data_IF_521469986321
#
_entry.id   IF_521469986321
#
_cell.length_a   1.000
_cell.length_b   1.000
_cell.length_c   1.000
_cell.angle_alpha   90.00
_cell.angle_beta   90.00
_cell.angle_gamma   90.00
#
_symmetry.space_group_name_H-M   'P 1'
#
loop_
_entity.id
_entity.type
_entity.pdbx_description
1 polymer ?
#
# COMPACT_ATOMS: atom_id res chain seq x y z
N UNK A 1 2.77 -8.98 -2.11
CA UNK A 1 3.85 -8.30 -1.63
C UNK A 1 4.68 -7.93 -2.96
N UNK A 2 5.70 -9.02 -2.77
CA UNK A 2 6.87 -9.32 -3.69
C UNK A 2 6.63 -8.64 -5.25
N UNK A 3 5.18 -9.01 -6.24
CA UNK A 3 4.79 -8.44 -7.21
C UNK A 3 4.94 -6.76 -7.48
N UNK A 4 4.03 -6.52 -6.42
CA UNK A 4 4.06 -5.40 -5.85
C UNK A 4 5.30 -4.23 -5.79
N UNK A 5 6.22 -5.06 -5.00
CA UNK A 5 7.56 -4.44 -5.00
C UNK A 5 8.57 -4.03 -5.92
N UNK A 6 8.23 -5.42 -6.83
CA UNK A 6 9.10 -5.64 -7.69
C UNK A 6 8.81 -4.41 -9.03
N UNK A 7 7.35 -3.86 -8.97
CA UNK A 7 6.81 -2.42 -9.76
C UNK A 7 6.97 -1.46 -8.98
N UNK A 8 6.84 -0.90 -7.56
CA UNK A 8 7.36 -0.06 -7.26
C UNK A 8 9.07 0.68 -6.98
N UNK A 9 9.87 -0.71 -6.85
CA UNK A 9 11.48 -0.61 -7.34
C UNK A 9 11.82 -0.07 -8.19
N UNK A 10 11.25 -0.51 -9.42
CA UNK A 10 11.52 -0.31 -11.16
C UNK A 10 10.85 1.04 -11.65
N UNK A 11 9.99 1.56 -10.58
CA UNK A 11 9.33 3.07 -11.16
C UNK A 11 10.33 4.26 -11.81
N UNK A 12 11.59 3.84 -10.87
CA UNK A 12 12.89 5.38 -11.63
C UNK A 12 12.94 4.32 -13.12
N UNK A 13 13.65 3.26 -13.24
CA UNK A 13 14.37 3.00 -14.31
C UNK A 13 13.35 2.72 -15.86
N UNK A 14 11.80 3.03 -15.47
CA UNK A 14 10.87 2.95 -16.06
C UNK A 14 10.29 4.23 -16.58
N UNK A 15 10.47 4.90 -15.61
CA UNK A 15 10.20 6.70 -15.44
C UNK A 15 11.50 6.91 -16.63
N UNK A 16 13.01 6.54 -17.01
CA UNK A 16 13.97 7.18 -17.11
C UNK A 16 13.81 6.45 -18.91
N UNK A 17 13.20 5.34 -19.21
CA UNK A 17 13.54 4.69 -20.24
C UNK A 17 12.52 5.10 -20.81
N UNK A 18 11.18 5.84 -20.64
CA UNK A 18 9.99 6.48 -21.01
C UNK A 18 10.37 7.67 -21.11
N UNK A 19 10.68 8.26 -20.94
CA UNK A 19 11.41 9.51 -20.44
C UNK A 19 10.46 11.14 -19.73
N UNK A 20 9.62 9.83 -18.93
CA UNK A 20 8.86 10.67 -18.12
C UNK A 20 9.07 11.98 -17.60
N UNK A 21 8.66 12.73 -17.51
CA UNK A 21 8.45 13.69 -16.19
C UNK A 21 7.35 13.62 -15.14
N UNK A 22 7.85 14.39 -13.95
CA UNK A 22 7.04 13.99 -12.87
C UNK A 22 5.79 14.00 -12.69
N UNK A 23 5.31 15.30 -13.86
CA UNK A 23 3.75 15.65 -13.91
C UNK A 23 2.85 14.10 -14.97
N UNK A 24 3.84 13.82 -15.72
CA UNK A 24 3.20 12.58 -16.85
C UNK A 24 3.16 11.19 -15.76
N UNK A 25 4.29 11.32 -15.16
CA UNK A 25 4.40 9.93 -14.22
C UNK A 25 3.20 9.93 -13.16
N UNK A 26 3.02 10.87 -12.51
CA UNK A 26 2.16 11.26 -11.48
C UNK A 26 0.51 10.75 -12.19
N UNK A 27 0.54 11.29 -13.07
CA UNK A 27 -0.68 11.14 -14.05
C UNK A 27 -0.75 9.43 -14.34
N UNK A 28 -0.11 8.61 -15.19
CA UNK A 28 0.57 7.82 -15.32
C UNK A 28 0.19 6.29 -14.04
N UNK A 29 0.80 7.00 -13.13
CA UNK A 29 0.59 6.05 -11.71
C UNK A 29 -0.65 6.16 -11.22
N UNK A 30 -1.44 7.05 -11.32
CA UNK A 30 -3.09 7.19 -10.88
C UNK A 30 -4.19 5.95 -11.44
N UNK A 31 -3.19 5.25 -12.67
CA UNK A 31 -4.00 4.32 -13.42
C UNK A 31 -4.12 3.22 -12.63
N UNK A 32 -3.22 2.88 -11.70
CA UNK A 32 -3.11 1.77 -10.78
C UNK A 32 -4.52 1.36 -9.83
N UNK A 33 -4.85 2.91 -8.65
CA UNK A 33 -5.75 3.15 -8.05
C UNK A 33 -6.81 2.74 -8.44
N UNK A 34 -7.13 3.42 -9.49
CA UNK A 34 -8.20 3.45 -10.89
C UNK A 34 -8.57 2.28 -10.71
N UNK A 35 -7.46 1.36 -11.42
CA UNK A 35 -7.68 -0.11 -11.67
C UNK A 35 -8.02 -1.20 -10.58
N UNK A 36 -7.86 -0.76 -9.36
CA UNK A 36 -8.20 -1.28 -8.23
C UNK A 36 -9.90 -0.88 -8.34
N UNK A 37 -10.60 0.22 -8.07
CA UNK A 37 -11.36 0.69 -7.80
C UNK A 37 -12.38 0.04 -8.63
N UNK A 38 -12.17 0.31 -9.50
CA UNK A 38 -12.93 -0.13 -10.67
C UNK A 38 -13.28 -1.89 -10.40
N UNK A 39 -12.60 -2.32 -10.07
CA UNK A 39 -12.68 -4.04 -10.14
C UNK A 39 -13.33 -4.65 -9.07
N UNK A 40 -13.52 -3.16 -7.92
CA UNK A 40 -13.53 -3.71 -6.01
C UNK A 40 -14.96 -4.44 -6.08
N UNK A 41 -15.92 -4.22 -7.16
CA UNK A 41 -17.52 -4.73 -7.22
C UNK A 41 -17.34 -6.09 -7.95
N UNK A 42 -16.88 -5.97 -9.16
CA UNK A 42 -16.30 -7.22 -9.32
C UNK A 42 -15.34 -8.40 -9.34
N UNK A 43 -14.66 -8.03 -8.21
CA UNK A 43 -13.54 -8.90 -6.91
C UNK A 43 -14.77 -9.57 -5.85
N UNK A 44 -14.96 -8.35 -5.54
CA UNK A 44 -16.15 -8.96 -4.21
C UNK A 44 -17.42 -10.61 -4.77
N UNK A 45 -17.60 -9.77 -6.20
CA UNK A 45 -19.13 -10.86 -7.34
C UNK A 45 -18.29 -12.40 -7.45
N UNK A 46 -17.07 -12.02 -7.98
CA UNK A 46 -16.68 -13.15 -8.27
C UNK A 46 -16.06 -14.77 -7.42
N UNK A 47 -15.79 -13.68 -5.95
CA UNK A 47 -14.71 -14.71 -5.31
C UNK A 47 -16.25 -14.86 -4.37
N UNK A 48 -17.44 -14.20 -4.29
CA UNK A 48 -18.72 -14.57 -3.63
C UNK A 48 -19.23 -16.08 -4.76
N UNK A 49 -19.05 -15.79 -5.72
CA UNK A 49 -19.91 -16.83 -7.17
C UNK A 49 -19.11 -17.93 -7.24
N UNK A 50 -17.55 -18.03 -7.25
CA UNK A 50 -16.89 -19.21 -7.53
C UNK A 50 -15.95 -19.25 -6.82
N UNK A 51 -16.20 -18.83 -5.67
CA UNK A 51 -14.92 -18.97 -4.07
C UNK A 51 -13.80 -18.34 -4.91
N UNK A 52 -13.11 -18.06 -2.93
CA UNK A 52 -11.98 -17.63 -3.33
C UNK A 52 -10.88 -18.54 -3.45
N UNK A 53 -10.57 -19.71 -3.78
CA UNK A 53 -9.52 -20.56 -4.12
C UNK A 53 -9.47 -20.07 -5.57
N UNK A 54 -10.51 -20.42 -6.61
CA UNK A 54 -10.46 -20.61 -7.88
C UNK A 54 -10.09 -19.18 -8.11
N UNK A 55 -10.68 -18.10 -7.48
CA UNK A 55 -10.55 -16.68 -8.13
C UNK A 55 -9.11 -16.23 -7.65
N UNK A 56 -8.34 -16.64 -6.46
CA UNK A 56 -6.92 -16.48 -6.38
C UNK A 56 -6.19 -17.29 -6.99
N UNK A 57 -6.24 -18.42 -7.44
CA UNK A 57 -5.35 -19.20 -8.48
C UNK A 57 -5.74 -18.33 -9.59
N UNK A 58 -6.46 -17.98 -10.54
CA UNK A 58 -6.67 -17.08 -11.28
C UNK A 58 -5.72 -15.75 -11.40
N UNK A 59 -6.23 -14.81 -10.37
CA UNK A 59 -5.66 -13.78 -9.95
C UNK A 59 -4.07 -13.83 -9.75
N UNK A 60 -3.87 -14.76 -8.99
CA UNK A 60 -1.81 -15.13 -8.70
C UNK A 60 -1.12 -15.40 -10.01
N UNK A 61 -2.01 -15.98 -11.09
CA UNK A 61 -1.54 -16.49 -12.47
C UNK A 61 -1.72 -14.63 -13.19
N UNK A 62 -2.41 -14.02 -13.31
CA UNK A 62 -3.15 -12.70 -13.73
C UNK A 62 -2.08 -11.53 -13.31
N UNK A 63 -1.83 -11.42 -11.86
CA UNK A 63 -0.89 -10.30 -11.10
C UNK A 63 0.48 -10.25 -11.71
N UNK A 64 1.07 -11.48 -11.62
CA UNK A 64 2.60 -10.91 -11.92
C UNK A 64 2.59 -10.84 -13.88
N UNK A 65 2.01 -11.77 -14.71
CA UNK A 65 1.23 -11.45 -15.92
C UNK A 65 1.41 -9.98 -15.97
N UNK A 66 0.40 -9.31 -15.26
CA UNK A 66 0.56 -7.80 -15.50
C UNK A 66 1.48 -7.19 -15.24
N UNK A 67 2.70 -7.19 -14.89
CA UNK A 67 3.43 -7.14 -13.95
C UNK A 67 4.62 -7.06 -15.25
N UNK A 68 4.90 -8.16 -15.60
CA UNK A 68 5.53 -8.76 -17.29
C UNK A 68 5.08 -7.87 -18.10
N UNK A 69 3.67 -7.53 -18.39
CA UNK A 69 3.61 -6.38 -18.93
C UNK A 69 3.92 -5.06 -19.07
N UNK A 70 4.00 -4.22 -18.03
CA UNK A 70 4.66 -2.88 -17.44
C UNK A 70 6.16 -3.43 -18.06
N UNK A 71 7.12 -4.34 -17.64
CA UNK A 71 8.82 -4.38 -18.05
C UNK A 71 8.51 -4.42 -19.39
N UNK A 72 7.52 -4.55 -20.46
CA UNK A 72 7.48 -4.80 -22.08
C UNK A 72 7.03 -2.87 -22.54
N UNK A 73 6.55 -2.65 -21.19
CA UNK A 73 5.42 -1.22 -22.19
C UNK A 73 6.74 -0.31 -23.00
N UNK A 74 6.51 -0.25 -24.13
CA UNK A 74 7.25 0.92 -24.79
C UNK A 74 6.44 2.15 -24.96
N UNK A 75 5.47 2.32 -24.39
CA UNK A 75 5.13 4.00 -24.31
C UNK A 75 4.41 3.87 -23.50
N UNK A 76 3.55 5.51 -23.50
CA UNK A 76 2.87 5.83 -22.80
C UNK A 76 1.66 4.94 -22.18
N UNK A 77 0.69 5.01 -23.44
CA UNK A 77 -0.47 4.56 -23.48
C UNK A 77 -0.05 2.63 -23.00
N UNK A 78 0.58 2.04 -23.36
CA UNK A 78 0.68 1.21 -22.75
C UNK A 78 1.11 0.75 -21.52
N UNK A 79 2.08 1.65 -20.75
CA UNK A 79 2.18 1.59 -19.33
C UNK A 79 0.95 1.77 -18.90
N UNK A 80 -0.05 3.26 -18.81
CA UNK A 80 -1.32 3.82 -18.55
C UNK A 80 -2.01 2.40 -18.24
N UNK A 81 -2.28 1.40 -19.04
CA UNK A 81 -3.25 0.35 -19.54
C UNK A 81 -2.33 -0.62 -18.83
N UNK A 82 -0.89 -1.25 -18.88
CA UNK A 82 -0.18 -1.92 -17.99
C UNK A 82 -0.72 -1.66 -16.78
N UNK A 83 -0.82 -0.45 -16.08
CA UNK A 83 -1.25 0.13 -14.54
C UNK A 83 -2.47 -0.16 -14.38
N UNK A 84 -3.30 0.21 -15.38
CA UNK A 84 -4.88 0.08 -14.88
C UNK A 84 -5.22 -1.64 -14.40
N UNK A 85 -4.74 -2.49 -15.63
CA UNK A 85 -4.93 -4.03 -15.59
C UNK A 85 -4.60 -4.39 -14.20
N UNK A 86 -2.65 -3.89 -14.32
CA UNK A 86 -2.15 -4.29 -13.36
C UNK A 86 -2.77 -4.16 -11.57
N UNK A 87 -3.87 -2.86 -11.45
CA UNK A 87 -4.48 -2.30 -10.38
C UNK A 87 -5.69 -3.27 -10.43
N UNK A 88 -6.56 -3.65 -11.56
CA UNK A 88 -7.64 -4.76 -11.10
C UNK A 88 -7.07 -6.15 -10.86
N UNK A 89 -6.45 -6.75 -11.38
CA UNK A 89 -5.46 -8.14 -10.73
C UNK A 89 -5.15 -7.93 -8.98
N UNK A 90 -4.42 -6.74 -9.19
CA UNK A 90 -3.81 -6.75 -7.90
C UNK A 90 -5.26 -6.73 -7.02
N UNK A 91 -6.24 -5.80 -6.85
CA UNK A 91 -7.60 -5.86 -6.45
C UNK A 91 -8.04 -7.50 -6.18
N UNK A 92 -8.26 -7.91 -6.99
CA UNK A 92 -8.82 -9.66 -7.29
C UNK A 92 -7.63 -10.76 -6.54
N UNK A 93 -6.76 -10.70 -6.53
CA UNK A 93 -5.86 -10.83 -5.59
C UNK A 93 -5.94 -10.94 -4.36
N UNK A 94 -5.93 -9.63 -3.79
CA UNK A 94 -6.36 -9.13 -2.31
C UNK A 94 -7.66 -9.69 -1.88
N UNK A 95 -8.80 -8.94 -2.51
CA UNK A 95 -10.24 -9.69 -1.95
C UNK A 95 -9.91 -11.35 -2.03
N UNK A 96 -9.72 -12.05 -2.84
CA UNK A 96 -9.45 -13.53 -2.94
C UNK A 96 -7.81 -14.10 -1.42
N UNK A 97 -7.56 -13.47 -1.05
CA UNK A 97 -6.23 -13.64 -0.35
C UNK A 97 -6.81 -13.54 1.10
N UNK A 98 -7.03 -12.43 1.13
CA UNK A 98 -8.11 -11.83 2.35
C UNK A 98 -8.99 -12.64 3.14
N UNK A 99 -9.92 -13.41 1.94
CA UNK A 99 -11.14 -14.06 2.24
C UNK A 99 -10.47 -15.55 2.43
N UNK A 100 -9.50 -15.79 2.12
CA UNK A 100 -8.86 -17.59 2.40
C UNK A 100 -8.22 -17.13 3.67
N UNK A 101 -7.54 -15.71 4.36
CA UNK A 101 -6.88 -15.47 5.18
C UNK A 101 -7.98 -15.04 6.41
N UNK A 102 -9.33 -14.91 6.56
CA UNK A 102 -10.29 -15.28 7.24
C UNK A 102 -10.34 -16.55 6.83
N UNK A 103 -10.64 -17.28 6.60
CA UNK A 103 -11.28 -18.64 6.28
C UNK A 103 -10.39 -19.69 7.36
N UNK A 104 -8.90 -19.24 6.90
CA UNK A 104 -7.85 -19.58 8.03
C UNK A 104 -7.81 -19.34 9.24
N UNK A 105 -8.02 -17.83 9.51
CA UNK A 105 -8.51 -17.05 11.18
C UNK A 105 -9.05 -18.00 11.72
N UNK A 106 -10.48 -18.34 11.12
CA UNK A 106 -11.45 -18.87 11.83
C UNK A 106 -10.91 -20.79 12.48
N UNK A 107 -10.04 -21.20 11.63
CA UNK A 107 -9.53 -22.53 11.82
C UNK A 107 -8.55 -22.39 12.75
N UNK A 108 -7.65 -21.69 13.07
CA UNK A 108 -7.07 -21.28 14.27
C UNK A 108 -7.39 -20.72 15.21
N UNK A 109 -9.01 -20.22 15.46
CA UNK A 109 -9.59 -19.83 16.79
C UNK A 109 -8.57 -18.31 17.36
N UNK A 110 -7.93 -17.90 16.81
CA UNK A 110 -7.06 -16.95 17.18
C UNK A 110 -6.94 -15.81 15.73
N UNK A 111 -6.57 -14.29 16.15
CA UNK A 111 -5.92 -13.62 15.34
C UNK A 111 -5.08 -13.33 14.66
N UNK A 112 -5.07 -13.89 13.63
CA UNK A 112 -3.63 -14.19 12.41
C UNK A 112 -3.76 -12.95 11.01
N UNK A 113 -4.96 -12.16 10.96
CA UNK A 113 -4.67 -11.49 9.76
C UNK A 113 -3.54 -10.36 9.92
N UNK A 114 -3.01 -9.77 10.78
CA UNK A 114 -2.09 -8.52 11.36
C UNK A 114 -0.65 -9.49 11.40
N UNK A 115 -0.78 -10.83 10.91
CA UNK A 115 0.62 -11.68 10.54
C UNK A 115 0.60 -11.95 9.09
N UNK A 116 -0.24 -11.82 8.98
CA UNK A 116 -0.85 -12.08 7.18
C UNK A 116 0.10 -10.63 6.45
N UNK A 117 -0.43 -9.35 6.91
CA UNK A 117 -0.09 -8.18 6.52
C UNK A 117 1.00 -8.08 6.54
N UNK A 118 1.42 -8.13 7.78
CA UNK A 118 3.53 -8.14 8.31
C UNK A 118 3.88 -9.33 7.19
N UNK A 119 3.47 -10.02 6.63
CA UNK A 119 4.30 -11.40 5.91
C UNK A 119 4.37 -10.39 4.11
N UNK A 120 2.95 -9.80 3.85
CA UNK A 120 2.86 -8.93 3.07
C UNK A 120 4.26 -7.76 2.72
N UNK A 121 4.26 -6.94 3.66
CA UNK A 121 5.25 -6.37 4.05
C UNK A 121 6.87 -6.69 4.17
N UNK A 122 7.16 -7.83 4.63
CA UNK A 122 8.05 -8.67 4.34
C UNK A 122 8.68 -9.23 3.04
N UNK A 123 7.26 -9.59 2.60
CA UNK A 123 7.94 -9.94 0.84
C UNK A 123 8.13 -8.63 0.07
N UNK A 124 7.44 -7.48 0.71
CA UNK A 124 8.16 -5.72 -0.08
C UNK A 124 8.85 -5.55 0.24
N UNK A 125 9.93 -6.04 1.02
CA UNK A 125 10.82 -5.62 1.94
C UNK A 125 12.00 -6.43 0.91
N UNK A 126 11.67 -7.95 1.01
CA UNK A 126 12.20 -8.64 -0.04
C UNK A 126 12.74 -8.16 -1.19
N UNK A 127 11.43 -7.84 -1.56
CA UNK A 127 11.21 -7.69 -3.18
C UNK A 127 11.84 -6.40 -3.98
N UNK A 128 12.48 -5.20 -2.88
CA UNK A 128 12.85 -4.30 -2.80
C UNK A 128 14.81 -4.97 -3.42
N UNK A 129 14.70 -5.33 -1.88
CA UNK A 129 16.42 -6.17 -1.83
C UNK A 129 16.55 -6.83 -3.52
N UNK A 130 15.73 -7.86 -3.55
CA UNK A 130 15.91 -8.69 -5.39
C UNK A 130 16.17 -7.08 -6.20
N UNK A 131 15.51 -6.43 -6.30
CA UNK A 131 15.64 -5.43 -7.00
C UNK A 131 16.68 -4.74 -7.77
N UNK A 132 17.15 -4.62 -6.03
CA UNK A 132 18.41 -3.90 -5.82
C UNK A 132 19.71 -4.88 -6.46
N UNK A 133 19.60 -6.17 -5.98
CA UNK A 133 20.42 -6.92 -6.43
C UNK A 133 20.58 -6.88 -8.37
N UNK A 134 18.97 -7.23 -8.77
CA UNK A 134 18.73 -7.13 -9.96
C UNK A 134 19.25 -5.88 -11.00
N UNK A 135 19.31 -5.01 -10.01
CA UNK A 135 19.92 -3.55 -10.94
C UNK A 135 21.06 -3.56 -10.84
N UNK A 136 22.23 -3.99 -10.23
CA UNK A 136 23.55 -4.53 -9.85
C UNK A 136 24.05 -5.51 -11.12
N UNK A 137 23.32 -6.44 -11.25
CA UNK A 137 23.52 -7.06 -12.22
C UNK A 137 23.25 -6.53 -13.21
N UNK A 138 22.86 -5.41 -13.66
CA UNK A 138 22.13 -4.92 -15.39
C UNK A 138 21.06 -5.41 -15.51
N UNK A 139 20.11 -6.12 -15.08
CA UNK A 139 19.18 -7.37 -15.20
C UNK A 139 18.10 -5.91 -15.80
N UNK A 140 17.18 -6.03 -17.09
CA UNK A 140 16.31 -5.25 -17.69
C UNK A 140 14.98 -5.44 -17.00
N UNK A 141 14.14 -4.40 -16.85
CA UNK A 141 12.73 -4.67 -16.06
C UNK A 141 12.09 -5.50 -16.13
N UNK A 142 12.00 -5.96 -17.67
CA UNK A 142 11.43 -7.01 -18.01
C UNK A 142 11.99 -8.51 -17.61
N UNK A 143 12.93 -8.34 -17.87
CA UNK A 143 13.50 -9.77 -17.30
C UNK A 143 13.64 -9.90 -15.99
N UNK A 144 14.11 -9.13 -14.48
CA UNK A 144 13.36 -9.38 -13.76
C UNK A 144 11.55 -9.65 -13.35
N UNK A 145 10.94 -8.82 -14.06
CA UNK A 145 9.89 -9.11 -13.93
C UNK A 145 9.24 -10.76 -14.48
N UNK A 146 9.87 -11.32 -15.46
CA UNK A 146 9.84 -12.81 -15.47
C UNK A 146 10.08 -13.37 -14.93
N UNK A 147 10.88 -13.07 -14.02
CA UNK A 147 11.88 -14.28 -12.98
C UNK A 147 10.88 -13.92 -11.46
N UNK A 148 10.42 -12.38 -11.47
CA UNK A 148 9.13 -12.58 -10.58
C UNK A 148 7.87 -13.58 -10.62
N UNK A 149 7.68 -13.26 -12.12
CA UNK A 149 6.42 -14.17 -12.51
C UNK A 149 6.62 -16.07 -12.14
N UNK A 150 8.11 -16.46 -12.77
CA UNK A 150 8.64 -18.06 -12.49
C UNK A 150 8.01 -18.18 -10.92
N UNK A 151 9.02 -17.31 -9.93
CA UNK A 151 8.74 -17.52 -8.51
C UNK A 151 7.71 -17.84 -7.99
N UNK A 152 6.95 -16.65 -8.49
CA UNK A 152 5.71 -16.50 -8.24
C UNK A 152 4.38 -18.18 -8.29
N UNK A 153 4.78 -17.95 -9.94
CA UNK A 153 3.92 -19.09 -10.76
C UNK A 153 4.72 -20.72 -9.75
N UNK A 154 6.00 -20.92 -9.59
CA UNK A 154 6.22 -22.21 -8.90
C UNK A 154 5.67 -21.53 -7.25
N UNK A 155 5.29 -20.59 -6.71
CA UNK A 155 5.18 -20.84 -5.28
C UNK A 155 3.24 -21.44 -5.47
N UNK A 156 2.64 -20.85 -6.37
CA UNK A 156 1.22 -21.22 -6.69
C UNK A 156 0.93 -22.18 -6.89
N UNK A 157 1.64 -23.08 -7.31
CA UNK A 157 1.89 -24.43 -7.91
C UNK A 157 1.89 -25.40 -6.46
N UNK A 158 3.06 -24.54 -5.97
CA UNK A 158 3.44 -25.68 -4.70
C UNK A 158 2.78 -25.38 -3.81
N UNK A 159 1.57 -24.44 -3.39
CA UNK A 159 0.81 -23.80 -2.25
C UNK A 159 -0.81 -24.17 -2.98
N UNK A 160 -1.41 -24.50 -3.93
CA UNK A 160 -2.66 -24.52 -4.40
C UNK A 160 -3.47 -25.37 -3.78
N UNK A 161 -2.29 -26.62 -3.16
CA UNK A 161 -3.17 -27.95 -2.60
C UNK A 161 -3.58 -27.51 -1.31
N UNK A 162 -2.70 -26.63 -0.37
CA UNK A 162 -3.20 -25.77 0.89
C UNK A 162 -3.90 -24.74 1.06
N UNK A 163 -4.70 -24.41 -0.30
CA UNK A 163 -5.77 -23.51 -0.39
C UNK A 163 -6.88 -23.91 0.37
N UNK A 164 -7.58 -23.31 1.13
CA UNK A 164 -9.32 -23.68 1.48
C UNK A 164 -10.43 -24.43 0.68
N UNK A 165 -10.96 -25.53 0.49
CA UNK A 165 -11.35 -25.88 -0.87
C UNK A 165 -12.93 -24.90 -0.94
N UNK A 166 -13.19 -24.94 0.03
CA UNK A 166 -15.00 -24.18 0.21
C UNK A 166 -14.45 -22.94 1.26
N UNK A 167 -15.19 -21.66 0.65
CA UNK A 167 -15.21 -20.38 1.65
C UNK A 167 -16.07 -20.59 2.56
N UNK A 168 -15.70 -20.35 4.38
CA UNK A 168 -16.65 -20.11 4.93
C UNK A 168 -17.74 -19.14 4.95
N UNK A 169 -19.01 -19.41 4.42
CA UNK A 169 -20.00 -18.13 4.85
C UNK A 169 -20.69 -17.88 6.10
N UNK A 170 -20.35 -16.91 6.69
CA UNK A 170 -20.55 -16.50 8.03
C UNK A 170 -22.12 -16.76 7.72
N UNK A 171 -22.36 -17.80 8.68
CA UNK A 171 -23.81 -17.81 9.53
C UNK A 171 -24.86 -16.37 9.65
N UNK A 172 -25.88 -16.01 9.28
CA UNK A 172 -26.51 -15.31 9.22
C UNK A 172 -26.10 -13.92 8.99
N UNK A 173 -25.53 -13.58 8.37
CA UNK A 173 -24.99 -12.17 7.63
C UNK A 173 -26.22 -11.49 7.16
N UNK A 174 -27.35 -11.03 7.66
CA UNK A 174 -28.97 -10.21 7.19
C UNK A 174 -27.61 -9.33 6.31
N UNK A 175 -27.64 -9.38 4.63
CA UNK A 175 -26.57 -7.74 4.61
C UNK A 175 -27.81 -6.91 5.06
N UNK A 176 -27.03 -5.67 4.82
CA UNK A 176 -27.64 -4.41 5.45
C UNK A 176 -28.51 -3.77 4.88
N UNK A 177 -29.59 -3.57 5.28
CA UNK A 177 -30.93 -3.05 4.32
C UNK A 177 -30.48 -1.35 3.99
N UNK A 178 -29.62 -0.49 4.92
CA UNK A 178 -29.30 0.37 4.66
C UNK A 178 -27.82 0.63 4.35
N UNK A 179 -27.25 0.80 2.88
CA UNK A 179 -26.05 0.92 2.61
C UNK A 179 -25.45 2.06 2.65
N UNK A 180 -26.37 3.34 3.09
CA UNK A 180 -26.45 4.81 3.01
C UNK A 180 -26.41 5.28 4.24
N UNK A 181 -25.64 5.22 5.13
CA UNK A 181 -25.72 5.63 6.69
C UNK A 181 -24.71 7.32 6.28
N UNK A 182 -25.05 8.37 6.90
CA UNK A 182 -24.74 9.40 6.94
C UNK A 182 -23.48 9.28 8.23
N UNK A 183 -22.09 9.47 7.30
CA UNK A 183 -21.22 9.42 8.95
C UNK A 183 -21.17 10.40 9.24
N UNK A 184 -20.99 9.60 11.35
CA UNK A 184 -20.89 11.36 12.22
C UNK A 184 -19.22 11.30 11.96
N UNK A 185 -19.06 12.79 13.17
CA UNK A 185 -18.08 13.23 13.06
C UNK A 185 -16.68 12.54 13.38
N UNK A 186 -16.91 11.11 14.66
CA UNK A 186 -16.14 10.39 14.69
C UNK A 186 -15.48 9.39 13.64
N UNK A 187 -16.08 9.14 12.70
CA UNK A 187 -16.15 8.34 11.36
C UNK A 187 -15.32 9.08 10.75
N UNK A 188 -15.83 10.19 10.26
CA UNK A 188 -14.87 11.62 9.43
C UNK A 188 -13.60 11.88 9.91
N UNK A 189 -13.10 11.88 11.24
CA UNK A 189 -11.83 12.03 12.12
C UNK A 189 -11.10 10.44 11.30
N UNK A 190 -11.87 9.17 11.86
CA UNK A 190 -10.70 8.49 11.20
C UNK A 190 -10.63 7.79 10.10
N UNK A 191 -11.86 8.40 8.76
CA UNK A 191 -11.50 8.29 7.86
C UNK A 191 -10.26 9.50 7.45
N UNK A 192 -10.30 10.73 7.86
CA UNK A 192 -9.24 11.92 7.46
C UNK A 192 -7.67 11.46 8.28
N UNK A 193 -7.65 10.37 9.13
CA UNK A 193 -6.55 10.39 9.23
C UNK A 193 -5.89 8.85 8.63
N UNK A 194 -6.88 8.18 8.30
CA UNK A 194 -6.66 6.79 7.33
C UNK A 194 -6.02 7.46 5.95
N UNK A 195 -6.54 8.59 5.37
CA UNK A 195 -6.58 9.14 4.37
C UNK A 195 -4.87 9.74 3.99
N UNK A 196 -4.62 10.41 5.48
CA UNK A 196 -3.43 10.99 5.87
C UNK A 196 -2.22 10.13 5.72
N UNK A 197 -2.26 9.02 6.40
CA UNK A 197 -1.86 7.94 6.42
C UNK A 197 -1.24 7.02 5.12
N UNK A 198 -2.59 6.85 4.72
CA UNK A 198 -2.36 6.30 3.11
C UNK A 198 -2.30 7.23 1.71
N UNK A 199 -2.02 8.19 1.84
CA UNK A 199 -1.63 9.28 1.29
C UNK A 199 -0.15 9.66 1.48
N UNK A 200 0.23 9.35 2.60
CA UNK A 200 1.78 9.30 2.77
C UNK A 200 2.09 7.53 2.67
N UNK A 201 1.50 6.39 2.73
CA UNK A 201 2.13 5.33 2.69
C UNK A 201 2.13 5.25 0.93
N UNK A 202 1.37 5.55 0.13
CA UNK A 202 1.53 5.65 -1.33
C UNK A 202 1.97 6.28 -1.83
N UNK A 203 2.88 7.85 -1.27
CA UNK A 203 3.90 8.53 -1.95
C UNK A 203 5.27 7.71 -1.52
N UNK A 204 5.14 7.29 -0.36
CA UNK A 204 6.68 6.27 -0.03
C UNK A 204 6.39 5.09 -1.53
N UNK A 205 5.71 4.52 -1.75
CA UNK A 205 5.36 3.33 -2.64
C UNK A 205 5.85 3.79 -4.23
N UNK A 206 5.56 4.78 -4.37
CA UNK A 206 5.64 5.06 -6.05
C UNK A 206 6.83 6.35 -6.05
N UNK A 207 6.70 6.99 -4.79
CA UNK A 207 7.96 7.87 -5.14
C UNK A 207 9.41 8.29 -4.67
N UNK A 208 9.32 7.08 -3.66
CA UNK A 208 10.54 6.88 -2.94
C UNK A 208 11.93 6.82 -3.66
N UNK A 209 11.78 5.58 -4.98
CA UNK A 209 13.09 5.69 -5.71
C UNK A 209 13.57 7.12 -6.01
N UNK A 210 12.03 7.43 -6.88
CA UNK A 210 12.16 8.63 -7.69
C UNK A 210 13.29 10.14 -6.95
N UNK A 211 12.98 9.90 -5.36
CA UNK A 211 12.98 10.95 -4.85
C UNK A 211 14.65 10.98 -4.54
N UNK A 212 15.22 9.36 -4.49
CA UNK A 212 16.38 9.12 -4.47
C UNK A 212 17.07 9.70 -5.40
N UNK A 213 16.21 8.90 -6.73
CA UNK A 213 16.82 9.09 -8.03
C UNK A 213 17.33 10.91 -8.41
N UNK A 214 16.59 11.26 -8.04
CA UNK A 214 16.67 12.79 -8.72
C UNK A 214 17.03 13.77 -7.72
N UNK A 215 16.69 13.54 -6.54
CA UNK A 215 16.75 15.01 -5.68
C UNK A 215 18.73 14.39 -4.21
N UNK A 216 18.60 12.87 -3.96
CA UNK A 216 19.38 12.75 -3.34
C UNK A 216 20.63 12.08 -4.23
N UNK A 217 20.32 11.63 -5.55
CA UNK A 217 21.40 11.52 -6.44
C UNK A 217 22.56 10.11 -5.91
N UNK A 218 22.48 9.37 -5.37
CA UNK A 218 23.15 8.46 -4.87
C UNK A 218 23.91 7.57 -5.72
N UNK A 219 25.16 6.40 -5.93
CA UNK A 219 25.36 5.53 -6.81
C UNK A 219 23.79 4.89 -7.16
N UNK A 220 24.18 3.87 -8.59
CA UNK A 220 22.88 3.28 -9.40
C UNK A 220 21.94 2.73 -7.92
N UNK A 221 22.62 1.35 -7.54
CA UNK A 221 22.09 0.71 -7.03
C UNK A 221 21.92 0.99 -5.51
N UNK A 222 22.15 2.00 -4.76
CA UNK A 222 21.32 2.93 -3.87
C UNK A 222 20.17 3.48 -3.88
N UNK A 223 19.43 3.64 -5.14
CA UNK A 223 18.48 4.48 -5.69
C UNK A 223 16.90 3.98 -4.97
N UNK A 224 17.06 2.47 -5.09
CA UNK A 224 16.31 1.74 -4.41
C UNK A 224 16.09 1.79 -2.33
N UNK A 225 17.60 2.33 -1.70
CA UNK A 225 17.62 2.07 -0.55
C UNK A 225 16.61 2.73 0.36
N UNK A 226 15.99 4.16 -0.22
CA UNK A 226 14.21 4.87 0.23
C UNK A 226 13.18 3.66 0.29
N UNK A 227 13.01 3.08 -0.47
CA UNK A 227 12.24 2.27 -0.70
C UNK A 227 12.22 1.26 0.29
N UNK A 228 13.58 1.04 0.72
CA UNK A 228 13.71 -0.45 1.30
C UNK A 228 13.96 0.18 2.78
N UNK A 229 14.17 1.30 2.99
CA UNK A 229 14.17 1.75 4.23
C UNK A 229 13.27 1.45 4.48
N UNK A 230 11.86 2.21 3.85
CA UNK A 230 10.32 2.45 4.41
C UNK A 230 10.05 0.83 4.82
N UNK A 231 10.16 0.04 3.93
CA UNK A 231 9.24 -1.43 3.45
C UNK A 231 9.79 -1.90 5.02
N UNK A 232 11.15 -1.86 5.22
CA UNK A 232 11.90 -2.89 6.43
C UNK A 232 11.00 -2.31 7.74
N UNK A 233 11.13 -1.24 8.04
CA UNK A 233 10.37 -0.60 9.46
C UNK A 233 9.07 -0.52 9.18
N UNK A 234 8.23 -0.18 8.12
CA UNK A 234 6.92 -0.62 7.87
C UNK A 234 6.42 -2.01 8.85
N UNK A 235 7.30 -3.29 8.26
CA UNK A 235 6.97 -4.62 8.61
C UNK A 235 7.66 -4.63 9.80
N UNK A 236 8.75 -4.29 10.36
CA UNK A 236 8.76 -3.68 11.86
C UNK A 236 7.75 -3.83 12.67
N UNK A 237 7.05 -2.42 12.41
CA UNK A 237 6.74 -1.66 13.28
C UNK A 237 4.97 -2.76 13.17
N UNK A 238 4.44 -2.84 12.18
CA UNK A 238 3.47 -4.10 11.92
C UNK A 238 3.33 -4.91 13.05
N UNK A 239 4.01 -6.02 13.28
CA UNK A 239 5.12 -6.81 14.60
C UNK A 239 4.57 -6.52 15.55
N UNK A 240 5.36 -4.90 15.74
CA UNK A 240 5.33 -4.20 17.09
C UNK A 240 3.99 -3.28 17.54
N UNK A 241 2.71 -3.45 16.59
CA UNK A 241 1.86 -1.99 16.53
C UNK A 241 0.80 -2.91 17.92
N UNK A 242 0.98 -4.00 18.05
CA UNK A 242 0.41 -4.39 18.97
C UNK A 242 0.62 -4.28 20.16
N UNK A 243 1.96 -4.20 20.77
CA UNK A 243 2.42 -4.40 21.69
C UNK A 243 2.62 -2.83 22.19
N UNK A 244 2.71 -2.01 21.42
CA UNK A 244 2.31 -0.46 21.24
C UNK A 244 1.61 -0.14 22.02
N UNK A 245 0.26 -0.30 21.26
CA UNK A 245 -1.26 0.07 21.43
C UNK A 245 -1.75 -1.02 22.94
N UNK A 246 -1.16 -1.78 23.46
CA UNK A 246 -1.68 -2.76 24.63
C UNK A 246 -0.35 -1.60 25.94
N UNK A 247 0.65 -0.98 25.35
CA UNK A 247 1.10 -0.07 26.46
C UNK A 247 0.52 1.07 26.40
N UNK A 248 0.36 1.91 25.52
CA UNK A 248 0.14 3.07 25.23
C UNK A 248 -1.07 3.93 25.25
N UNK A 249 -2.09 3.01 24.27
CA UNK A 249 -3.21 2.75 24.19
C UNK A 249 -3.37 3.50 22.43
N UNK A 250 -4.58 3.38 21.89
CA UNK A 250 -4.41 3.74 20.24
C UNK A 250 -4.34 4.90 19.84
N UNK A 251 -5.08 6.01 20.74
CA UNK A 251 -5.16 6.94 20.43
C UNK A 251 -3.73 7.94 20.12
N UNK A 252 -2.90 7.68 21.17
CA UNK A 252 -1.82 7.99 21.63
C UNK A 252 -0.56 7.40 20.37
N UNK A 253 -0.71 5.82 19.97
CA UNK A 253 0.18 5.34 19.29
C UNK A 253 -0.23 6.01 17.67
N UNK A 254 -1.10 6.57 17.40
CA UNK A 254 -1.79 7.36 16.06
C UNK A 254 -1.43 8.59 16.23
N UNK A 255 -1.35 9.48 17.30
CA UNK A 255 -0.44 10.85 17.33
C UNK A 255 0.95 10.68 17.59
N UNK A 256 1.46 9.69 18.15
CA UNK A 256 3.16 10.03 18.02
C UNK A 256 3.59 9.26 16.32
N UNK A 257 2.72 7.97 15.78
CA UNK A 257 2.86 8.08 14.39
C UNK A 257 3.02 9.87 13.37
N UNK A 258 1.56 10.27 13.75
CA UNK A 258 1.70 11.75 12.79
C UNK A 258 2.90 12.34 12.73
N UNK A 259 3.61 12.60 14.10
CA UNK A 259 4.95 12.95 14.43
C UNK A 259 6.18 12.62 13.84
N UNK A 260 6.27 10.72 14.44
CA UNK A 260 7.03 10.69 12.89
C UNK A 260 7.00 10.76 11.97
N UNK A 261 6.36 10.61 11.53
CA UNK A 261 5.91 10.23 10.07
C UNK A 261 6.43 12.05 9.62
N UNK A 262 5.90 12.77 9.85
CA UNK A 262 6.38 14.55 9.75
C UNK A 262 7.78 14.33 10.18
N UNK A 263 7.95 13.94 11.25
CA UNK A 263 9.74 14.16 11.41
C UNK A 263 10.59 13.61 10.20
N UNK A 264 10.29 12.52 9.42
CA UNK A 264 10.91 11.45 9.10
C UNK A 264 11.23 12.36 7.80
N UNK A 265 10.08 12.67 7.20
CA UNK A 265 9.83 13.26 5.78
C UNK A 265 10.42 14.77 5.79
N UNK A 266 10.20 15.70 6.94
CA UNK A 266 11.45 16.92 6.43
C UNK A 266 12.57 16.62 7.41
N UNK A 267 12.52 15.36 7.57
CA UNK A 267 14.12 15.75 7.90
C UNK A 267 14.51 15.32 6.61
N UNK A 268 14.09 14.68 5.68
CA UNK A 268 14.99 14.19 3.99
C UNK A 268 14.45 15.40 3.32
N UNK A 269 13.45 16.19 3.54
CA UNK A 269 13.41 17.23 2.93
C UNK A 269 14.68 18.49 3.21
N UNK A 270 14.25 18.61 4.62
CA UNK A 270 15.21 19.94 5.21
C UNK A 270 17.11 19.47 4.90
N UNK A 271 17.49 18.33 4.67
CA UNK A 271 18.59 17.77 4.70
C UNK A 271 18.69 16.73 4.07
N UNK A 272 18.74 17.15 2.96
CA UNK A 272 18.86 15.82 1.12
C UNK A 272 20.15 15.16 1.61
N UNK A 273 20.51 14.36 2.00
CA UNK A 273 21.44 13.38 1.64
C UNK A 273 21.04 12.36 1.96
N UNK A 274 21.74 11.02 1.47
CA UNK A 274 21.41 9.87 1.55
C UNK A 274 21.44 8.95 2.98
N UNK A 275 22.70 9.57 4.07
CA UNK A 275 21.91 9.39 4.92
C UNK A 275 20.90 9.98 5.91
N UNK A 276 20.63 10.85 6.01
CA UNK A 276 19.37 11.38 7.03
C UNK A 276 18.00 11.02 5.98
N UNK A 277 18.02 11.43 4.28
CA UNK A 277 16.87 10.47 3.64
C UNK A 277 16.82 9.25 4.28
N UNK A 278 17.48 8.40 3.91
CA UNK A 278 17.07 6.91 4.93
C UNK A 278 17.03 7.03 5.98
N UNK A 279 17.75 6.99 7.04
CA UNK A 279 16.66 7.23 8.43
C UNK A 279 15.47 8.17 8.25
N UNK A 280 14.76 9.43 7.41
CA UNK A 280 13.59 9.81 7.59
C UNK A 280 12.57 8.64 6.74
N UNK A 281 13.53 7.92 5.85
CA UNK A 281 12.20 7.08 5.52
C UNK A 281 12.30 5.97 6.07
N UNK A 282 13.12 5.46 6.95
CA UNK A 282 12.91 4.29 7.98
C UNK A 282 12.23 5.19 9.28
N UNK A 283 11.41 6.28 9.58
CA UNK A 283 11.12 6.92 10.32
C UNK A 283 9.59 6.85 9.69
N UNK A 284 9.62 7.29 8.58
CA UNK A 284 8.20 7.54 8.21
C UNK A 284 7.08 6.07 7.60
N UNK A 285 8.16 4.88 7.63
CA UNK A 285 7.88 3.33 7.55
C UNK A 285 7.40 3.20 8.93
N UNK A 286 8.13 3.06 9.83
CA UNK A 286 7.59 2.83 11.22
C UNK A 286 6.41 3.38 11.67
N UNK A 287 6.50 5.05 11.37
CA UNK A 287 5.11 5.49 11.98
C UNK A 287 3.28 5.59 11.04
N UNK A 288 3.66 5.14 9.43
CA UNK A 288 2.92 4.52 8.80
C UNK A 288 2.12 3.25 9.19
N UNK A 289 3.24 2.17 9.63
CA UNK A 289 2.79 0.66 9.67
C UNK A 289 1.31 0.47 10.37
N UNK A 290 0.76 1.24 11.58
CA UNK A 290 -0.12 1.09 12.23
C UNK A 290 -1.00 1.92 12.60
N UNK A 291 -1.24 2.69 11.88
CA UNK A 291 -2.05 4.17 11.72
C UNK A 291 -3.44 3.24 11.12
N UNK A 292 -3.40 3.20 9.87
CA UNK A 292 -4.76 2.31 9.19
C UNK A 292 -5.19 1.20 10.03
N UNK A 293 -4.44 0.41 10.04
CA UNK A 293 -5.05 -1.13 10.94
C UNK A 293 -5.79 -0.34 12.35
N UNK A 294 -5.26 0.97 13.02
CA UNK A 294 -5.69 1.36 13.86
C UNK A 294 -7.04 2.13 13.86
N UNK A 295 -7.04 2.77 12.83
CA UNK A 295 -8.49 3.34 12.52
C UNK A 295 -9.51 2.35 12.53
N UNK A 296 -9.33 1.12 11.32
CA UNK A 296 -10.28 0.11 11.35
C UNK A 296 -10.67 -0.46 12.55
N UNK A 297 -9.54 -0.70 13.57
CA UNK A 297 -9.66 -1.28 14.80
C UNK A 297 -11.33 -0.34 15.01
N UNK A 298 -10.82 0.95 15.59
CA UNK A 298 -11.50 2.28 16.12
C UNK A 298 -12.68 2.29 15.26
N UNK A 299 -12.86 1.90 14.18
CA UNK A 299 -13.62 2.22 13.76
C UNK A 299 -14.94 0.82 13.89
N UNK A 300 -14.21 -0.23 13.78
CA UNK A 300 -15.49 -1.13 14.09
C UNK A 300 -16.24 -1.24 15.26
N UNK A 301 -15.61 -0.34 16.31
CA UNK A 301 -16.16 -0.04 17.67
C UNK A 301 -17.11 1.18 17.57
N UNK A 302 -17.76 1.58 16.49
CA UNK A 302 -18.33 3.00 16.28
C UNK A 302 -19.52 2.58 17.22
N UNK A 303 -19.84 3.55 17.94
CA UNK A 303 -21.24 3.52 18.86
C UNK A 303 -22.56 3.98 17.91
N UNK A 304 -22.15 4.55 17.04
CA UNK A 304 -23.71 5.11 15.70
C UNK A 304 -23.42 4.78 14.56
N UNK A 305 -22.66 3.68 14.05
CA UNK A 305 -22.99 2.89 12.75
C UNK A 305 -22.37 1.42 13.23
N UNK A 306 -22.94 0.63 12.02
CA UNK A 306 -22.97 -0.84 11.99
C UNK A 306 -21.65 -0.91 12.36
N UNK A 307 -20.59 -2.25 12.38
CA UNK A 307 -19.13 -2.13 12.08
C UNK A 307 -18.83 -2.11 10.55
N UNK A 308 -19.50 -3.00 9.87
CA UNK A 308 -19.02 -3.14 8.67
C UNK A 308 -19.14 -1.63 7.63
N UNK A 309 -19.94 -1.05 8.13
CA UNK A 309 -20.38 0.49 7.45
C UNK A 309 -19.54 1.56 7.92
N UNK A 310 -18.97 1.05 9.07
CA UNK A 310 -17.87 2.41 9.87
C UNK A 310 -16.77 1.94 8.97
N UNK A 311 -16.42 0.30 8.62
CA UNK A 311 -14.83 -0.35 8.04
C UNK A 311 -14.72 0.44 6.77
N UNK A 312 -16.19 0.29 5.78
CA UNK A 312 -16.02 0.22 4.85
C UNK A 312 -16.20 2.09 4.12
N UNK A 313 -16.36 2.86 5.29
CA UNK A 313 -17.11 4.32 5.00
C UNK A 313 -15.15 4.98 4.99
N UNK A 314 -14.50 4.36 6.59
CA UNK A 314 -13.09 4.59 6.84
C UNK A 314 -12.15 3.74 5.82
N UNK A 315 -12.64 2.95 4.85
CA UNK A 315 -11.75 2.74 4.01
C UNK A 315 -11.68 3.25 3.18
N UNK A 316 -13.13 3.58 2.58
CA UNK A 316 -13.14 4.31 1.11
C UNK A 316 -12.44 5.74 1.49
N UNK A 317 -13.03 6.60 2.49
CA UNK A 317 -12.22 7.94 2.79
C UNK A 317 -10.38 7.72 3.12
N UNK A 318 -9.70 6.62 2.99
CA UNK A 318 -8.69 6.51 3.33
C UNK A 318 -8.13 6.14 1.94
N UNK A 319 -8.70 5.61 1.17
CA UNK A 319 -8.25 4.80 -0.59
C UNK A 319 -8.12 6.25 -0.92
N UNK A 320 -8.88 7.40 -1.07
CA UNK A 320 -8.54 8.27 -1.99
C UNK A 320 -7.55 8.96 -1.76
N UNK A 321 -6.65 8.78 -0.51
CA UNK A 321 -5.18 8.86 -0.48
C UNK A 321 -3.96 8.56 -1.15
N UNK A 322 -4.52 6.93 -1.21
CA UNK A 322 -3.45 6.61 -2.60
C UNK A 322 -3.78 6.74 -4.06
N UNK A 323 -5.63 7.10 -3.61
CA UNK A 323 -5.60 7.62 -5.38
C UNK A 323 -5.12 8.76 -5.94
N UNK A 324 -5.41 10.23 -4.97
CA UNK A 324 -5.09 11.48 -4.91
C UNK A 324 -3.21 11.19 -4.40
N UNK A 325 -2.62 10.78 -4.35
CA UNK A 325 -1.51 10.78 -3.90
C UNK A 325 -0.33 11.19 -5.19
N UNK A 326 -0.70 10.15 -5.85
CA UNK A 326 0.14 10.08 -7.29
C UNK A 326 0.28 11.02 -8.32
N UNK A 327 -1.10 12.04 -8.62
CA UNK A 327 -1.23 13.14 -9.27
C UNK A 327 -0.53 14.13 -8.84
N UNK A 328 -0.98 14.06 -7.85
CA UNK A 328 -0.96 15.47 -6.77
C UNK A 328 0.60 15.67 -6.58
N UNK A 329 1.34 14.63 -6.11
CA UNK A 329 2.55 14.86 -5.96
C UNK A 329 3.84 14.96 -7.64
N UNK A 330 2.87 14.59 -8.29
CA UNK A 330 3.36 14.41 -9.61
C UNK A 330 3.34 15.68 -10.13
N UNK A 331 2.30 16.70 -10.20
CA UNK A 331 1.75 17.94 -10.83
C UNK A 331 2.68 19.05 -9.55
N UNK A 332 2.77 18.86 -8.55
CA UNK A 332 3.77 19.25 -7.52
C UNK A 332 5.73 19.62 -7.53
N UNK A 333 5.55 18.42 -8.14
CA UNK A 333 6.94 18.05 -8.25
C UNK A 333 7.32 19.18 -9.60
N UNK A 334 6.67 18.42 -10.50
CA UNK A 334 6.72 19.55 -12.00
C UNK A 334 6.52 20.96 -11.76
N UNK A 335 6.14 21.67 -10.76
CA UNK A 335 5.57 22.72 -10.72
C UNK A 335 6.66 23.32 -9.88
N UNK A 336 7.14 22.79 -8.86
CA UNK A 336 7.94 23.18 -8.20
C UNK A 336 9.70 22.40 -7.65
N UNK A 337 9.15 21.28 -7.75
CA UNK A 337 10.27 19.93 -7.05
C UNK A 337 9.98 19.42 -6.27
N UNK A 338 10.21 18.07 -6.36
CA UNK A 338 10.05 16.49 -5.59
C UNK A 338 10.03 16.80 -3.60
N UNK A 339 10.86 17.74 -3.10
CA UNK A 339 10.96 18.39 -1.89
C UNK A 339 9.75 18.75 -1.83
N UNK A 340 9.08 19.90 -2.73
CA UNK A 340 7.81 20.39 -2.14
C UNK A 340 6.72 19.68 -1.72
N UNK A 341 6.48 18.59 -2.86
CA UNK A 341 5.13 17.54 -2.79
C UNK A 341 5.96 16.71 -1.79
N UNK A 342 7.04 16.06 -0.89
CA UNK A 342 7.20 15.60 0.09
C UNK A 342 7.01 16.35 1.59
N UNK A 343 7.28 17.64 1.19
CA UNK A 343 7.09 18.76 2.38
C UNK A 343 5.34 18.94 2.49
N UNK A 344 4.45 18.62 1.65
CA UNK A 344 3.03 18.44 1.73
C UNK A 344 2.54 17.56 2.16
N UNK A 345 3.09 16.18 2.00
CA UNK A 345 3.12 15.14 2.64
C UNK A 345 3.23 15.19 4.22
N UNK A 346 4.20 15.61 4.92
CA UNK A 346 4.93 15.86 6.05
C UNK A 346 3.77 16.97 6.42
N UNK A 347 2.83 17.86 6.13
CA UNK A 347 1.94 18.65 6.54
C UNK A 347 1.24 18.05 6.86
N UNK A 348 0.42 16.76 5.64
CA UNK A 348 -0.83 15.98 5.83
C UNK A 348 -0.39 14.74 7.08
N UNK A 349 0.64 14.08 7.16
CA UNK A 349 1.18 13.45 8.52
C UNK A 349 0.84 14.39 10.02
N UNK A 350 0.91 15.47 9.80
CA UNK A 350 1.23 16.08 10.60
C UNK A 350 -0.41 17.10 11.06
N UNK A 351 -1.60 16.04 10.31
CA UNK A 351 -2.51 16.65 10.38
C UNK A 351 -3.67 15.22 11.34
N UNK A 352 -2.72 14.28 11.17
CA UNK A 352 -2.86 12.69 11.92
C UNK A 352 -2.42 13.06 13.43
N UNK A 353 -1.45 13.88 13.91
CA UNK A 353 -1.08 13.87 15.04
C UNK A 353 -2.28 15.08 15.85
N UNK A 354 -2.77 16.19 15.07
CA UNK A 354 -3.86 17.09 15.73
C UNK A 354 -5.18 16.88 15.53
N UNK A 355 -5.55 15.83 14.57
CA UNK A 355 -7.25 14.98 14.66
C UNK A 355 -6.78 13.50 15.17
N UNK A 356 -5.81 13.34 16.40
CA UNK A 356 -6.09 11.61 16.66
C UNK A 356 -6.74 12.41 18.04
N UNK A 357 -6.32 13.56 18.84
CA UNK A 357 -6.84 13.85 20.31
C UNK A 357 -8.16 13.58 20.42
N UNK A 358 -8.94 14.30 18.42
CA UNK A 358 -10.40 14.87 18.38
C UNK A 358 -10.74 13.40 18.70
N UNK A 359 -10.52 12.55 18.35
CA UNK A 359 -11.08 10.95 18.76
C UNK A 359 -11.66 10.83 20.09
N UNK A 360 -10.79 11.20 21.17
CA UNK A 360 -11.51 11.14 22.76
C UNK A 360 -13.00 11.65 22.56
N UNK A 361 -13.73 10.35 22.52
CA UNK A 361 -15.15 10.56 23.00
C UNK A 361 -15.21 10.81 24.57
N UNK A 362 -15.85 12.16 24.86
CA UNK A 362 -16.64 12.40 26.07
C UNK A 362 -17.29 11.53 27.17
#
# INVERSE_FOLDING_TARGET
GLVFSSWASRIPDIKDALHLNEAVLGSVLFALPVGQLSAMALSGYLVSRYGSKLVLTVAALLYPAALVRLGAASSIGQLTLGLFLFGITANLCNIAVNTQGVGVERLYNRSIMASFHGLWSLAGFCGGLISTLMVGYDVPPLMHFCIIYAVTFAVLVTMRGSMLPRDTKPAGEKTPKKVFVRPDRYILLLGLIAFGSMACEGTMFDWSGVYFETVIRPPKELIRLGYIAFMCTMACGRFTADRLVTRFGAIRVIRASGIVIATGLLLSVLFPHLTTATLGFLLVGFGTSSVVPLCYSLAGRSKTMLPGVALATVSTIGFFGFLLGPPVIGFIAHALNLRWSFALIALIGLTTTVAAPMLRQK
#
